data_IF_779867198934
#
_entry.id   IF_779867198934
#
_cell.length_a   1.000
_cell.length_b   1.000
_cell.length_c   1.000
_cell.angle_alpha   90.00
_cell.angle_beta   90.00
_cell.angle_gamma   90.00
#
_symmetry.space_group_name_H-M   'P 1'
#
loop_
_entity.id
_entity.type
_entity.pdbx_description
1 polymer ?
#
# COMPACT_ATOMS: atom_id res chain seq x y z
N UNK A 1 -55.36 -32.15 -29.49
CA UNK A 1 -55.42 -30.68 -29.35
C UNK A 1 -56.72 -30.01 -28.09
N UNK A 2 -56.25 -29.41 -27.40
CA UNK A 2 -56.58 -28.75 -26.92
C UNK A 2 -55.63 -28.17 -25.51
N UNK A 3 -55.49 -26.63 -26.05
CA UNK A 3 -54.79 -25.52 -25.70
C UNK A 3 -55.60 -25.15 -24.31
N UNK A 4 -55.35 -24.98 -23.30
CA UNK A 4 -55.36 -24.49 -22.01
C UNK A 4 -54.04 -23.26 -21.40
N UNK A 5 -54.36 -22.40 -22.63
CA UNK A 5 -53.29 -21.55 -22.06
C UNK A 5 -54.42 -20.50 -21.01
N UNK A 6 -54.23 -20.56 -20.04
CA UNK A 6 -54.77 -20.26 -19.28
C UNK A 6 -54.26 -19.21 -18.12
N UNK A 7 -54.46 -17.88 -18.58
CA UNK A 7 -54.08 -16.47 -17.76
C UNK A 7 -54.01 -16.75 -16.31
N UNK A 8 -52.65 -17.29 -16.25
CA UNK A 8 -52.86 -17.14 -14.56
C UNK A 8 -51.72 -16.29 -14.67
N UNK A 9 -52.84 -14.68 -14.18
CA UNK A 9 -52.30 -13.38 -13.30
C UNK A 9 -52.52 -13.93 -12.23
N UNK A 10 -51.61 -13.27 -11.72
CA UNK A 10 -51.43 -13.71 -10.05
C UNK A 10 -52.67 -12.69 -9.54
N UNK A 11 -52.60 -12.92 -7.85
CA UNK A 11 -53.44 -12.12 -7.51
C UNK A 11 -53.19 -10.69 -7.55
N UNK A 12 -53.75 -9.41 -7.68
CA UNK A 12 -53.68 -8.08 -8.11
C UNK A 12 -52.32 -7.78 -6.88
N UNK A 13 -52.47 -7.97 -5.65
CA UNK A 13 -51.18 -7.59 -4.53
C UNK A 13 -50.04 -8.07 -5.10
N UNK A 14 -49.68 -9.07 -5.90
CA UNK A 14 -48.31 -9.16 -6.60
C UNK A 14 -47.93 -8.24 -7.17
N UNK A 15 -49.08 -7.64 -8.03
CA UNK A 15 -48.32 -6.76 -8.75
C UNK A 15 -48.07 -5.46 -8.58
N UNK A 16 -48.69 -4.76 -7.09
CA UNK A 16 -48.58 -3.63 -6.71
C UNK A 16 -47.10 -4.20 -6.10
N UNK A 17 -46.86 -5.33 -5.30
CA UNK A 17 -45.79 -5.27 -4.32
C UNK A 17 -44.36 -5.43 -5.33
N UNK A 18 -44.73 -5.94 -6.04
CA UNK A 18 -43.50 -6.01 -7.63
C UNK A 18 -43.21 -4.80 -7.90
N UNK A 19 -43.86 -4.02 -8.54
CA UNK A 19 -43.37 -2.38 -8.25
C UNK A 19 -43.12 -1.85 -7.31
N UNK A 20 -43.79 -1.83 -5.85
CA UNK A 20 -42.93 -1.20 -5.06
C UNK A 20 -41.55 -1.90 -4.12
N UNK A 21 -41.15 -3.34 -5.32
CA UNK A 21 -39.96 -3.48 -4.41
C UNK A 21 -39.05 -2.84 -5.93
N UNK A 22 -39.32 -2.33 -7.72
CA UNK A 22 -38.80 -2.09 -8.19
C UNK A 22 -38.15 -0.24 -8.04
N UNK A 23 -39.63 -0.07 -7.39
CA UNK A 23 -39.37 1.59 -6.89
C UNK A 23 -38.13 1.77 -5.72
N UNK A 24 -38.75 1.08 -4.86
CA UNK A 24 -37.50 1.23 -3.54
C UNK A 24 -36.07 0.52 -4.26
N UNK A 25 -35.49 -0.60 -5.04
CA UNK A 25 -34.72 -0.55 -5.43
C UNK A 25 -34.02 0.49 -6.78
N UNK A 26 -34.61 1.38 -7.03
CA UNK A 26 -34.52 2.37 -8.00
C UNK A 26 -33.91 3.49 -7.19
N UNK A 27 -34.66 4.04 -6.15
CA UNK A 27 -34.49 4.78 -4.86
C UNK A 27 -33.04 4.39 -4.31
N UNK A 28 -32.44 3.27 -4.12
CA UNK A 28 -31.79 2.50 -3.51
C UNK A 28 -30.13 2.78 -4.58
N UNK A 29 -30.48 2.58 -5.66
CA UNK A 29 -29.77 2.68 -6.93
C UNK A 29 -29.29 4.16 -6.83
N UNK A 30 -30.12 4.80 -6.80
CA UNK A 30 -29.96 6.47 -6.83
C UNK A 30 -28.75 6.57 -6.11
N UNK A 31 -28.78 6.51 -4.77
CA UNK A 31 -28.29 6.46 -3.43
C UNK A 31 -26.92 5.72 -3.46
N UNK A 32 -26.29 4.98 -4.60
CA UNK A 32 -25.10 4.08 -4.39
C UNK A 32 -25.30 2.67 -3.86
N UNK A 33 -26.55 2.59 -3.62
CA UNK A 33 -27.02 1.10 -2.79
C UNK A 33 -26.67 -0.24 -3.69
N UNK A 34 -25.88 -0.18 -4.40
CA UNK A 34 -26.22 -1.26 -5.57
C UNK A 34 -26.88 -2.76 -5.00
N UNK A 35 -25.93 -3.33 -4.06
CA UNK A 35 -26.30 -4.30 -3.34
C UNK A 35 -27.44 -4.78 -3.03
N UNK A 36 -27.94 -3.87 -2.33
CA UNK A 36 -29.50 -3.82 -1.55
C UNK A 36 -30.60 -3.17 -2.77
N UNK A 37 -29.91 -2.87 -4.00
CA UNK A 37 -30.88 -2.39 -5.08
C UNK A 37 -30.94 -3.30 -5.95
N UNK A 38 -30.27 -4.60 -6.32
CA UNK A 38 -29.96 -5.61 -6.67
C UNK A 38 -30.65 -6.70 -6.28
N UNK A 39 -31.05 -6.63 -4.88
CA UNK A 39 -31.56 -7.78 -3.96
C UNK A 39 -33.31 -7.46 -4.44
N UNK A 40 -33.87 -5.97 -4.37
CA UNK A 40 -35.08 -5.77 -4.42
C UNK A 40 -35.39 -5.98 -5.87
N UNK A 41 -34.54 -5.96 -7.17
CA UNK A 41 -34.78 -6.50 -8.81
C UNK A 41 -35.11 -7.56 -8.43
N UNK A 42 -34.26 -8.55 -7.70
CA UNK A 42 -34.13 -9.84 -8.00
C UNK A 42 -35.43 -10.38 -6.96
N UNK A 43 -35.54 -9.99 -5.89
CA UNK A 43 -37.10 -9.72 -5.76
C UNK A 43 -38.43 -9.49 -6.79
N UNK A 44 -38.17 -8.91 -7.32
CA UNK A 44 -39.52 -8.47 -7.77
C UNK A 44 -39.25 -8.83 -9.34
N UNK A 45 -38.39 -9.37 -9.78
CA UNK A 45 -38.14 -10.64 -10.90
C UNK A 45 -38.52 -12.21 -10.31
N UNK A 46 -39.19 -12.31 -9.45
CA UNK A 46 -39.23 -13.48 -8.65
C UNK A 46 -40.92 -13.23 -8.76
N UNK A 47 -41.75 -12.32 -8.78
CA UNK A 47 -43.29 -12.06 -8.90
C UNK A 47 -43.25 -12.48 -9.99
N UNK A 48 -42.54 -11.16 -11.22
CA UNK A 48 -42.99 -11.08 -12.64
C UNK A 48 -41.73 -10.79 -13.10
N UNK A 49 -41.22 -12.73 -13.77
CA UNK A 49 -39.66 -12.34 -14.53
C UNK A 49 -39.88 -11.84 -15.85
N UNK A 50 -40.89 -11.14 -16.50
CA UNK A 50 -41.21 -10.16 -17.59
C UNK A 50 -41.03 -8.99 -17.29
N UNK A 51 -41.02 -8.59 -16.17
CA UNK A 51 -40.81 -7.01 -15.84
C UNK A 51 -39.57 -6.20 -16.55
N UNK A 52 -39.28 -5.20 -17.46
CA UNK A 52 -38.78 -4.56 -18.60
C UNK A 52 -37.96 -3.86 -17.27
N UNK A 53 -39.24 -3.11 -16.49
CA UNK A 53 -37.97 -1.86 -15.51
C UNK A 53 -37.35 -2.62 -14.75
N UNK A 54 -37.46 -3.68 -14.29
CA UNK A 54 -37.19 -4.40 -13.10
C UNK A 54 -35.78 -5.57 -13.51
N UNK A 55 -35.76 -5.64 -14.62
CA UNK A 55 -34.50 -6.23 -15.69
C UNK A 55 -33.78 -5.27 -15.74
N UNK A 56 -34.48 -4.18 -16.66
CA UNK A 56 -33.29 -2.52 -16.76
C UNK A 56 -32.29 -2.33 -15.74
N UNK A 57 -33.04 -2.12 -14.73
CA UNK A 57 -32.58 -1.53 -13.58
C UNK A 57 -31.35 -2.23 -12.70
N UNK A 58 -31.99 -3.94 -12.72
CA UNK A 58 -30.98 -4.97 -12.14
C UNK A 58 -29.84 -5.10 -13.27
N UNK A 59 -29.52 -4.23 -14.34
CA UNK A 59 -28.41 -4.35 -15.05
C UNK A 59 -27.34 -3.31 -14.75
N UNK A 60 -28.55 -2.31 -14.34
CA UNK A 60 -27.79 -0.77 -14.42
C UNK A 60 -27.08 -1.26 -13.26
N UNK A 61 -27.79 -1.65 -11.77
CA UNK A 61 -27.02 -1.65 -10.54
C UNK A 61 -26.05 -2.93 -10.59
N UNK A 62 -26.04 -4.14 -11.60
CA UNK A 62 -25.37 -4.82 -11.85
C UNK A 62 -23.77 -4.43 -12.02
N UNK A 63 -23.64 -3.24 -12.97
CA UNK A 63 -22.95 -2.38 -13.57
C UNK A 63 -22.35 -1.61 -12.35
N UNK A 64 -22.96 -0.31 -11.92
CA UNK A 64 -22.86 0.30 -10.29
C UNK A 64 -21.72 -1.10 -9.52
N UNK A 65 -22.18 -1.92 -8.97
CA UNK A 65 -21.72 -2.79 -8.15
C UNK A 65 -20.28 -2.97 -9.17
N UNK A 66 -19.72 -3.41 -10.19
CA UNK A 66 -18.94 -3.77 -10.59
C UNK A 66 -18.06 -2.85 -10.45
N UNK A 67 -18.88 -1.59 -11.00
CA UNK A 67 -17.30 -0.23 -10.41
C UNK A 67 -17.21 -0.44 -9.35
N UNK A 68 -18.16 0.04 -8.26
CA UNK A 68 -17.52 -0.11 -6.92
C UNK A 68 -16.58 -1.31 -6.36
N UNK A 69 -16.93 -2.32 -6.89
CA UNK A 69 -15.99 -3.43 -6.53
C UNK A 69 -14.45 -3.17 -7.31
N UNK A 70 -14.62 -2.83 -8.11
CA UNK A 70 -13.10 -2.84 -9.10
C UNK A 70 -12.80 -1.33 -8.30
N UNK A 71 -12.86 -0.22 -7.72
CA UNK A 71 -12.54 0.87 -7.01
C UNK A 71 -11.87 0.08 -5.64
N UNK A 72 -13.03 -0.38 -4.87
CA UNK A 72 -12.09 -1.23 -3.85
C UNK A 72 -10.87 -1.95 -4.17
N UNK A 73 -11.05 -2.99 -4.72
CA UNK A 73 -10.18 -4.05 -5.09
C UNK A 73 -8.83 -3.09 -5.71
N UNK A 74 -9.62 -2.35 -6.20
CA UNK A 74 -7.91 -1.35 -6.73
C UNK A 74 -7.15 -0.95 -5.81
N UNK A 75 -7.96 -0.20 -4.73
CA UNK A 75 -7.78 0.34 -3.23
C UNK A 75 -6.89 -0.30 -2.50
N UNK A 76 -7.04 -1.72 -2.46
CA UNK A 76 -6.92 -2.77 -1.65
C UNK A 76 -5.42 -2.99 -2.05
N UNK A 77 -5.68 -3.45 -3.32
CA UNK A 77 -4.23 -4.22 -4.50
C UNK A 77 -2.71 -2.68 -4.64
N UNK A 78 -3.63 -0.98 -4.08
CA UNK A 78 -2.73 -0.30 -3.79
C UNK A 78 -1.88 -0.37 -2.56
N UNK A 79 -2.48 -0.91 -1.32
CA UNK A 79 -2.08 -1.10 0.27
C UNK A 79 -1.33 -1.70 0.26
N UNK A 80 -1.66 -3.42 -0.48
CA UNK A 80 -0.71 -4.28 -0.65
C UNK A 80 0.85 -3.85 -1.65
N UNK A 81 0.48 -3.20 -3.03
CA UNK A 81 2.23 -2.39 -3.06
C UNK A 81 2.61 -1.74 -2.41
N UNK A 82 1.96 -0.39 -1.54
CA UNK A 82 3.29 0.18 -1.03
C UNK A 82 3.00 -0.35 0.32
N UNK A 83 2.90 -1.40 0.79
CA UNK A 83 3.36 -2.54 1.91
C UNK A 83 4.55 -2.93 1.11
N UNK A 84 4.32 -3.59 0.29
CA UNK A 84 5.68 -4.17 -0.48
C UNK A 84 6.69 -3.58 -0.60
N UNK A 85 6.63 -2.08 -0.80
CA UNK A 85 7.72 -1.08 -1.00
C UNK A 85 8.60 -0.48 0.20
N UNK A 86 7.11 -0.16 0.94
CA UNK A 86 8.01 -0.06 2.63
C UNK A 86 8.82 -1.50 2.94
N UNK A 87 8.72 -2.28 2.73
CA UNK A 87 9.19 -3.46 3.16
C UNK A 87 10.43 -3.54 2.66
N UNK A 88 10.53 -3.45 0.80
CA UNK A 88 11.67 -3.72 0.48
C UNK A 88 12.78 -2.58 0.63
N UNK A 89 12.40 -1.28 0.96
CA UNK A 89 12.97 -0.01 1.73
C UNK A 89 14.13 -0.40 2.69
N UNK A 90 12.87 -0.67 3.80
CA UNK A 90 13.16 -1.67 5.47
C UNK A 90 14.71 -2.35 4.87
N UNK A 91 14.28 -3.28 3.96
CA UNK A 91 15.58 -5.11 3.88
C UNK A 91 16.53 -4.29 2.76
N UNK A 92 16.24 -3.17 1.93
CA UNK A 92 17.17 -2.22 1.63
C UNK A 92 18.36 -1.36 2.67
N UNK A 93 17.50 -0.86 3.46
CA UNK A 93 18.09 0.22 4.34
C UNK A 93 18.59 -0.64 5.54
N UNK A 94 18.47 -1.32 5.88
CA UNK A 94 18.96 -2.60 6.88
C UNK A 94 20.11 -3.12 6.27
N UNK A 95 20.34 -3.74 5.29
CA UNK A 95 21.57 -4.66 3.88
C UNK A 95 22.50 -2.92 4.09
N UNK A 96 22.25 -1.54 3.47
CA UNK A 96 22.95 -0.64 3.74
C UNK A 96 23.82 -0.68 4.94
N UNK A 97 22.98 -0.95 6.24
CA UNK A 97 23.57 -0.25 7.08
C UNK A 97 24.33 -1.57 7.76
N UNK A 98 24.07 -2.88 7.76
CA UNK A 98 24.96 -3.98 7.98
C UNK A 98 26.22 -3.91 7.35
N UNK A 99 26.23 -2.98 6.22
CA UNK A 99 27.69 -3.33 5.23
C UNK A 99 28.53 -2.03 5.49
N UNK A 100 28.10 -1.05 6.37
CA UNK A 100 28.87 0.09 7.14
C UNK A 100 29.40 -0.73 8.36
N UNK A 101 28.44 -1.22 9.17
CA UNK A 101 28.59 -1.81 10.31
C UNK A 101 29.52 -2.60 10.18
N UNK A 102 29.79 -3.55 9.54
CA UNK A 102 31.12 -4.38 8.66
C UNK A 102 32.30 -3.73 8.50
N UNK A 103 32.27 -3.08 7.39
CA UNK A 103 33.47 -1.93 7.42
C UNK A 103 34.33 -1.26 8.78
N UNK A 104 33.41 -0.85 9.76
CA UNK A 104 33.43 0.10 10.40
C UNK A 104 34.23 -1.19 11.94
N UNK A 105 33.46 -2.23 11.84
CA UNK A 105 34.35 -3.75 12.50
C UNK A 105 35.52 -3.81 11.83
N UNK A 106 35.24 -3.96 10.35
CA UNK A 106 37.42 -4.07 9.93
C UNK A 106 38.01 -2.68 9.94
N UNK A 107 37.80 -1.62 10.43
CA UNK A 107 38.50 -0.51 10.68
C UNK A 107 38.60 -0.49 12.41
N UNK A 108 38.37 -1.34 12.87
CA UNK A 108 38.24 -1.82 14.36
C UNK A 108 37.39 -0.16 15.65
N UNK A 109 36.56 0.17 14.37
CA UNK A 109 35.91 1.02 15.27
C UNK A 109 34.72 0.37 16.12
N UNK A 110 34.78 -0.52 17.19
CA UNK A 110 33.92 -1.13 17.61
C UNK A 110 32.20 -0.70 18.08
N UNK A 111 32.54 0.95 18.53
CA UNK A 111 31.54 1.55 18.92
C UNK A 111 30.41 1.79 17.51
N UNK A 112 30.92 2.17 16.38
CA UNK A 112 30.44 2.70 15.33
C UNK A 112 30.13 1.35 14.74
N UNK A 113 30.59 0.08 14.96
CA UNK A 113 29.90 -0.85 14.18
C UNK A 113 28.74 -1.63 15.03
N UNK A 114 29.18 -1.53 16.50
CA UNK A 114 27.83 -1.37 17.08
C UNK A 114 26.25 -0.80 16.34
N UNK A 115 26.32 0.40 16.89
CA UNK A 115 25.60 1.39 16.50
C UNK A 115 25.00 0.94 14.83
N UNK A 116 25.86 0.24 13.91
CA UNK A 116 25.01 0.36 12.47
C UNK A 116 24.29 -0.75 12.69
N UNK A 117 24.71 -1.92 13.23
CA UNK A 117 24.32 -3.36 13.41
C UNK A 117 23.09 -3.24 13.92
N UNK A 118 22.62 -2.35 15.10
CA UNK A 118 21.45 -2.22 16.07
C UNK A 118 20.93 -1.42 15.51
N UNK A 119 21.29 -0.38 14.62
CA UNK A 119 20.23 0.42 13.61
C UNK A 119 19.54 -0.44 12.71
N UNK A 120 20.18 -1.49 12.05
CA UNK A 120 20.22 -2.53 10.97
C UNK A 120 18.86 -3.40 11.66
N UNK A 121 18.93 -3.91 12.83
CA UNK A 121 18.25 -4.60 13.33
C UNK A 121 16.83 -4.08 13.93
N UNK A 122 16.91 -2.48 14.30
CA UNK A 122 15.75 -1.78 14.72
C UNK A 122 14.69 -1.27 12.96
N UNK A 123 15.53 -1.16 11.68
CA UNK A 123 15.25 -1.01 10.96
C UNK A 123 14.37 -2.21 10.68
N UNK A 124 15.06 -3.62 10.04
CA UNK A 124 14.38 -4.72 9.72
C UNK A 124 14.80 -5.90 10.63
N UNK A 125 14.27 -6.13 11.75
CA UNK A 125 14.58 -7.37 13.25
C UNK A 125 14.89 -8.83 12.11
N UNK A 126 14.63 -9.47 11.40
CA UNK A 126 14.88 -10.58 10.79
C UNK A 126 16.07 -9.99 10.11
N UNK A 127 16.53 -9.40 9.48
CA UNK A 127 18.13 -8.85 8.49
C UNK A 127 18.93 -10.03 9.34
N UNK A 128 19.44 -10.74 7.97
CA UNK A 128 20.05 -12.02 8.82
C UNK A 128 21.65 -11.98 8.78
N UNK A 129 22.11 -10.53 8.50
CA UNK A 129 23.62 -10.20 9.35
C UNK A 129 23.62 -8.79 10.58
N UNK A 130 22.61 -8.63 11.03
CA UNK A 130 22.48 -7.84 12.22
C UNK A 130 22.87 -8.37 13.56
N UNK A 131 22.25 -9.40 14.06
CA UNK A 131 22.13 -10.38 15.00
C UNK A 131 23.98 -10.86 14.71
N UNK A 132 24.45 -11.31 13.96
CA UNK A 132 25.50 -11.85 13.57
C UNK A 132 26.75 -10.66 13.50
N UNK A 133 26.39 -9.93 12.98
CA UNK A 133 27.12 -8.68 13.46
C UNK A 133 27.55 -8.14 14.46
N UNK A 134 26.32 -7.82 15.42
CA UNK A 134 26.30 -7.80 16.65
C UNK A 134 27.07 -8.77 17.35
N UNK A 135 27.25 -9.91 17.30
CA UNK A 135 27.87 -11.07 18.20
C UNK A 135 29.34 -10.72 17.92
N UNK A 136 29.38 -10.39 17.01
CA UNK A 136 31.36 -10.07 16.06
C UNK A 136 31.78 -8.99 17.31
N UNK A 137 31.08 -8.10 16.97
CA UNK A 137 31.43 -6.66 17.30
C UNK A 137 31.36 -6.76 18.72
N UNK A 138 30.19 -7.70 19.74
CA UNK A 138 30.44 -7.74 20.98
C UNK A 138 31.72 -8.47 21.57
N UNK A 139 31.87 -9.98 20.91
CA UNK A 139 33.38 -10.47 21.19
C UNK A 139 34.51 -9.70 21.00
N UNK A 140 34.53 -8.98 20.01
CA UNK A 140 35.69 -7.90 19.97
C UNK A 140 35.65 -6.77 20.94
N UNK A 141 34.99 -6.22 21.29
CA UNK A 141 34.95 -5.83 22.81
C UNK A 141 35.36 -6.23 23.81
N UNK A 142 34.77 -7.16 24.36
CA UNK A 142 35.16 -7.96 25.27
C UNK A 142 37.08 -8.33 24.93
N UNK A 143 37.26 -8.84 23.73
CA UNK A 143 38.68 -9.24 23.67
C UNK A 143 39.86 -7.81 24.24
N UNK A 144 38.94 -6.57 23.44
CA UNK A 144 39.71 -5.31 23.83
C UNK A 144 39.75 -5.28 25.35
N UNK A 145 38.72 -5.60 25.98
CA UNK A 145 38.20 -5.26 27.47
C UNK A 145 39.70 -6.17 28.00
N UNK A 146 39.44 -7.32 27.58
CA UNK A 146 40.97 -8.31 28.36
C UNK A 146 42.11 -7.98 28.37
N UNK A 147 41.97 -7.57 27.24
CA UNK A 147 43.52 -6.25 26.80
C UNK A 147 44.01 -5.24 27.44
N UNK A 148 43.20 -4.82 28.62
CA UNK A 148 43.12 -3.57 28.87
C UNK A 148 43.47 -2.25 28.08
N UNK A 149 43.05 -2.41 27.14
CA UNK A 149 42.86 -1.67 25.92
C UNK A 149 41.16 -0.80 25.43
N UNK A 150 40.64 -1.20 26.41
CA UNK A 150 39.20 -0.40 26.11
C UNK A 150 39.06 1.06 26.44
N UNK A 151 38.30 1.70 25.91
CA UNK A 151 37.91 3.23 26.09
C UNK A 151 36.53 3.06 27.29
N UNK A 152 36.04 4.18 27.75
CA UNK A 152 34.83 4.31 28.80
C UNK A 152 34.08 4.25 27.56
N UNK A 153 33.84 4.78 26.44
CA UNK A 153 32.41 4.77 25.40
C UNK A 153 32.14 3.54 25.02
N UNK A 154 33.44 2.07 24.61
CA UNK A 154 33.33 0.63 24.69
C UNK A 154 33.08 0.31 25.78
N UNK A 155 33.53 0.47 26.86
CA UNK A 155 32.71 -0.08 27.85
C UNK A 155 31.37 -0.18 28.22
N UNK A 156 30.81 0.97 28.06
CA UNK A 156 29.46 1.30 27.88
C UNK A 156 28.67 0.72 26.95
N UNK A 157 28.81 0.91 25.57
CA UNK A 157 28.03 0.17 24.50
C UNK A 157 28.33 -1.77 25.26
N UNK A 158 29.92 -2.32 25.79
CA UNK A 158 29.32 -3.52 26.07
C UNK A 158 28.45 -3.80 26.95
N UNK A 159 27.91 -2.93 27.59
CA UNK A 159 27.57 -2.76 28.78
C UNK A 159 25.84 -2.82 28.35
N UNK A 160 25.61 -1.63 27.42
CA UNK A 160 24.80 -1.80 26.87
C UNK A 160 24.23 -3.16 26.49
N UNK A 161 24.89 -3.89 25.25
CA UNK A 161 25.00 -5.32 24.83
C UNK A 161 24.09 -6.41 25.94
N UNK A 162 25.13 -6.34 27.20
CA UNK A 162 24.35 -7.03 27.73
C UNK A 162 22.97 -6.85 28.58
N UNK A 163 22.34 -5.53 28.49
CA UNK A 163 20.81 -5.46 28.65
C UNK A 163 20.03 -6.15 27.70
N UNK A 164 20.81 -6.37 26.61
CA UNK A 164 19.82 -6.77 24.95
C UNK A 164 19.52 -8.65 25.36
N UNK A 165 20.31 -9.31 26.48
CA UNK A 165 20.01 -10.26 26.16
C UNK A 165 19.80 -11.39 25.36
N UNK A 166 20.44 -12.79 25.33
CA UNK A 166 20.11 -13.17 24.43
C UNK A 166 18.91 -14.39 23.84
N UNK A 167 18.01 -13.64 24.24
CA UNK A 167 16.72 -14.27 24.35
C UNK A 167 15.08 -13.40 24.16
N UNK A 168 15.12 -12.25 25.03
CA UNK A 168 14.08 -11.41 24.45
C UNK A 168 14.03 -10.22 24.34
N UNK A 169 13.88 -9.82 22.91
CA UNK A 169 13.30 -8.16 22.78
C UNK A 169 11.75 -8.36 23.64
N UNK A 170 12.05 -7.14 24.28
CA UNK A 170 10.42 -7.35 25.15
C UNK A 170 10.44 -5.85 24.01
N UNK A 171 9.42 -6.00 23.33
CA UNK A 171 8.76 -5.00 22.52
C UNK A 171 8.36 -3.90 23.53
N UNK A 172 8.27 -3.71 24.68
CA UNK A 172 7.46 -3.07 25.75
C UNK A 172 8.16 -2.06 26.49
N UNK A 173 9.54 -2.15 26.48
CA UNK A 173 10.28 -0.93 26.51
C UNK A 173 10.57 0.23 26.15
N UNK A 174 9.50 1.56 26.26
CA UNK A 174 9.85 2.85 25.28
C UNK A 174 10.94 3.16 25.09
N UNK A 175 11.84 3.69 24.14
CA UNK A 175 13.19 3.95 23.61
C UNK A 175 12.74 5.56 24.34
N UNK A 176 13.70 6.55 25.16
CA UNK A 176 13.56 7.80 25.40
C UNK A 176 13.19 8.66 23.62
N UNK A 177 12.01 9.30 23.83
CA UNK A 177 11.77 9.96 22.18
C UNK A 177 13.17 10.88 21.89
N UNK A 178 13.82 10.93 20.82
CA UNK A 178 14.00 11.64 20.40
C UNK A 178 14.09 12.89 20.22
N UNK A 179 14.99 14.04 21.09
CA UNK A 179 14.25 15.90 20.95
C UNK A 179 14.15 15.79 19.52
N UNK A 180 13.08 17.02 19.05
CA UNK A 180 12.84 17.34 17.55
C UNK A 180 13.93 18.35 17.02
N UNK A 181 14.23 17.50 16.19
CA UNK A 181 15.18 18.38 15.40
C UNK A 181 14.63 19.89 15.14
N UNK A 182 15.73 20.84 15.68
CA UNK A 182 15.87 22.36 15.46
C UNK A 182 15.59 22.44 13.83
N UNK A 183 14.58 23.55 13.27
CA UNK A 183 14.26 24.04 11.78
C UNK A 183 15.79 24.07 11.61
N UNK A 184 16.12 23.81 10.53
CA UNK A 184 17.19 24.29 9.86
C UNK A 184 16.78 25.62 8.76
N UNK A 185 17.40 26.63 8.75
CA UNK A 185 17.22 27.59 7.87
C UNK A 185 17.35 27.54 7.11
N UNK A 186 16.77 27.45 6.02
CA UNK A 186 17.02 27.66 4.60
C UNK A 186 17.29 28.73 3.97
N UNK A 187 18.84 28.87 3.04
CA UNK A 187 18.82 30.04 2.09
C UNK A 187 18.03 30.79 1.06
N UNK A 188 17.87 31.96 1.14
CA UNK A 188 16.75 32.69 0.20
C UNK A 188 17.82 32.61 -1.19
N UNK A 189 17.36 31.69 -2.09
CA UNK A 189 17.29 31.76 -3.49
C UNK A 189 16.13 32.29 -4.05
N UNK A 190 17.03 33.03 -5.81
CA UNK A 190 16.04 33.68 -6.33
C UNK A 190 14.29 33.29 -7.04
N UNK A 191 13.50 33.98 -6.95
CA UNK A 191 12.15 33.36 -7.40
C UNK A 191 12.16 33.20 -9.09
N UNK A 192 12.11 32.06 -9.28
CA UNK A 192 11.66 31.33 -10.72
C UNK A 192 9.74 31.70 -10.11
N UNK A 193 9.23 31.95 -11.70
CA UNK A 193 7.79 32.08 -12.35
C UNK A 193 7.35 30.67 -11.48
N UNK A 194 6.55 30.75 -10.51
CA UNK A 194 5.92 29.13 -10.09
C UNK A 194 5.06 28.36 -11.03
N UNK A 195 5.68 27.00 -11.44
CA UNK A 195 4.87 25.58 -11.89
C UNK A 195 3.29 25.79 -10.53
N UNK A 196 2.79 25.54 -11.32
CA UNK A 196 1.51 24.89 -10.33
C UNK A 196 2.17 24.34 -9.65
N UNK A 197 0.93 24.30 -8.49
CA UNK A 197 1.47 22.71 -7.19
C UNK A 197 1.61 21.70 -7.69
N UNK A 198 2.96 20.94 -7.94
CA UNK A 198 2.72 19.72 -8.19
C UNK A 198 1.98 18.94 -6.91
N UNK A 199 1.34 18.05 -7.32
CA UNK A 199 0.72 16.84 -6.23
C UNK A 199 1.61 15.78 -6.64
N UNK A 200 2.48 15.78 -5.90
CA UNK A 200 3.83 14.90 -6.37
C UNK A 200 2.99 13.21 -5.86
N UNK A 201 2.00 13.49 -4.56
CA UNK A 201 1.43 12.43 -4.16
C UNK A 201 0.22 11.89 -4.56
N UNK A 202 -0.49 12.59 -5.08
CA UNK A 202 -1.77 12.15 -6.21
C UNK A 202 -0.81 11.53 -7.61
N UNK A 203 0.55 12.24 -7.73
CA UNK A 203 0.79 11.37 -9.72
C UNK A 203 1.32 10.02 -9.14
N UNK A 204 1.95 9.52 -7.92
CA UNK A 204 2.12 8.60 -7.54
C UNK A 204 1.60 7.50 -7.56
N UNK A 205 -0.14 8.16 -6.62
CA UNK A 205 -0.85 7.05 -6.66
C UNK A 205 -1.35 6.99 -7.92
N UNK A 206 -1.58 7.37 -9.23
CA UNK A 206 -1.77 6.95 -10.48
C UNK A 206 -0.76 6.47 -10.67
N UNK A 207 0.63 6.21 -10.72
CA UNK A 207 1.64 5.76 -11.34
C UNK A 207 1.84 4.24 -10.43
N UNK A 208 1.25 3.91 -9.08
CA UNK A 208 1.05 2.89 -8.49
C UNK A 208 -0.50 1.97 -9.17
N UNK A 209 -1.19 2.72 -9.59
CA UNK A 209 -2.75 2.35 -10.28
C UNK A 209 -2.49 1.52 -11.55
N UNK A 210 -1.09 2.73 -12.23
CA UNK A 210 -1.32 1.53 -13.52
C UNK A 210 -0.38 0.82 -13.59
N UNK A 211 0.70 0.36 -12.71
CA UNK A 211 1.16 -1.03 -12.50
C UNK A 211 0.09 -1.73 -11.66
N UNK A 212 -0.48 -1.51 -11.16
CA UNK A 212 -1.71 -2.34 -11.05
C UNK A 212 -2.48 -3.00 -12.41
N UNK A 213 -2.98 -2.11 -13.17
CA UNK A 213 -3.69 -2.51 -14.16
C UNK A 213 -3.02 -2.94 -14.86
N UNK A 214 -1.82 -2.92 -15.14
CA UNK A 214 -0.35 -3.15 -15.99
C UNK A 214 -0.85 -4.91 -15.93
N UNK A 215 -0.52 -4.86 -14.11
CA UNK A 215 -0.16 -6.64 -13.67
C UNK A 215 -1.39 -7.17 -13.80
N UNK A 216 -2.49 -6.75 -14.59
CA UNK A 216 -4.08 -7.34 -14.68
C UNK A 216 -4.17 -7.47 -16.07
N UNK A 217 -3.44 -6.88 -16.65
CA UNK A 217 -3.58 -7.02 -18.33
C UNK A 217 -4.66 -5.76 -18.89
N UNK A 218 -5.02 -4.60 -18.28
CA UNK A 218 -6.02 -4.23 -18.76
C UNK A 218 -5.49 -2.24 -18.72
N UNK A 219 -4.75 -3.01 -20.02
CA UNK A 219 -4.04 -2.07 -21.05
C UNK A 219 -4.55 -0.68 -21.35
N UNK A 220 -5.85 -0.65 -21.06
CA UNK A 220 -6.46 0.96 -21.26
C UNK A 220 -6.39 1.49 -19.93
N UNK A 221 -6.82 1.11 -18.94
CA UNK A 221 -6.98 1.49 -17.29
C UNK A 221 -5.43 1.92 -17.19
N UNK A 222 -4.57 1.42 -17.37
CA UNK A 222 -2.67 1.30 -17.75
C UNK A 222 -2.25 2.69 -18.19
N UNK A 223 -2.72 2.57 -19.65
CA UNK A 223 -2.17 4.40 -20.40
C UNK A 223 -3.11 5.67 -19.99
N UNK A 224 -4.24 5.76 -19.23
CA UNK A 224 -5.27 6.44 -18.76
C UNK A 224 -4.06 7.19 -17.42
N UNK A 225 -3.91 5.78 -16.53
CA UNK A 225 -3.59 6.29 -14.88
C UNK A 225 -1.92 6.67 -15.26
N UNK A 226 -0.91 6.17 -16.10
CA UNK A 226 0.00 6.94 -16.41
C UNK A 226 -0.02 8.26 -17.37
N UNK A 227 -0.72 8.43 -17.90
CA UNK A 227 -0.89 9.60 -18.64
C UNK A 227 -1.32 10.43 -17.44
N UNK A 228 -2.32 10.47 -16.43
CA UNK A 228 -2.87 11.56 -15.21
C UNK A 228 -1.79 11.30 -14.25
N UNK A 229 -1.17 10.54 -13.89
CA UNK A 229 0.44 10.78 -13.42
C UNK A 229 1.27 12.20 -13.88
N UNK A 230 1.41 11.70 -15.14
CA UNK A 230 2.34 12.63 -15.85
C UNK A 230 1.84 13.97 -15.80
N UNK A 231 0.46 13.98 -15.71
CA UNK A 231 -0.39 15.45 -15.68
C UNK A 231 -0.06 15.99 -14.44
N UNK A 232 -0.08 15.02 -13.65
CA UNK A 232 -0.13 15.55 -12.36
C UNK A 232 1.17 16.27 -11.49
N UNK A 233 2.62 15.74 -12.06
CA UNK A 233 3.56 15.52 -11.95
C UNK A 233 4.64 15.01 -13.43
N UNK A 234 4.62 16.19 -14.47
CA UNK A 234 5.55 15.82 -15.35
C UNK A 234 6.84 14.80 -15.07
N UNK A 235 7.70 15.34 -13.91
CA UNK A 235 8.89 14.79 -13.93
C UNK A 235 8.73 13.71 -13.12
N UNK A 236 7.84 12.63 -12.95
CA UNK A 236 7.85 11.20 -12.76
C UNK A 236 8.11 10.82 -13.79
N UNK A 237 9.62 10.37 -13.71
CA UNK A 237 10.18 9.16 -14.54
C UNK A 237 9.68 8.06 -14.40
N UNK A 238 9.47 7.32 -13.83
CA UNK A 238 8.95 5.90 -13.48
C UNK A 238 7.57 5.82 -14.52
N UNK A 239 6.73 6.85 -14.68
CA UNK A 239 5.35 6.92 -15.03
C UNK A 239 6.16 6.67 -16.81
N UNK A 240 7.19 7.91 -16.97
CA UNK A 240 7.32 7.96 -18.35
C UNK A 240 8.23 7.10 -19.09
N UNK A 241 8.72 6.42 -18.25
CA UNK A 241 9.56 5.18 -18.23
C UNK A 241 8.59 3.48 -18.60
N UNK A 242 7.93 3.78 -17.73
CA UNK A 242 6.62 2.60 -18.14
C UNK A 242 5.81 2.90 -19.32
N UNK A 243 5.04 3.85 -19.58
CA UNK A 243 4.40 4.22 -20.66
C UNK A 243 4.96 3.94 -22.03
N UNK A 244 6.23 4.51 -22.11
CA UNK A 244 7.17 4.01 -23.01
C UNK A 244 7.71 2.59 -23.29
N UNK A 245 7.95 2.01 -22.31
CA UNK A 245 7.89 0.41 -22.74
C UNK A 245 6.57 -0.36 -23.37
N UNK A 246 5.71 0.60 -22.60
CA UNK A 246 4.50 -0.25 -23.20
C UNK A 246 4.21 0.09 -24.48
N UNK A 247 4.27 1.84 -25.08
CA UNK A 247 4.04 2.19 -26.58
C UNK A 247 4.88 1.51 -27.36
N UNK A 248 6.16 0.89 -26.61
CA UNK A 248 7.28 0.74 -27.73
C UNK A 248 6.65 -1.40 -27.93
N UNK A 249 5.75 -1.65 -27.19
CA UNK A 249 5.40 -3.48 -26.60
C UNK A 249 4.53 -3.81 -27.98
N UNK A 250 3.53 -2.44 -28.27
CA UNK A 250 2.34 -2.59 -28.52
C UNK A 250 2.52 -2.05 -30.76
N UNK A 251 4.04 -1.94 -30.94
CA UNK A 251 4.20 -1.59 -32.32
C UNK A 251 4.47 -2.88 -32.84
#
# INVERSE_FOLDING_TARGET
MLAAAGLLGGPAWADDYSQLLVESGISQHERGLYREALGNFISALQIDPADQKALYWQARAAQGLSVELRVQLRKEGLEIVRGGLDWAERVSLAGILCERGRRALKAGELVKAAAFYEESRRTYVRHTCSAPGLSMTRRALEKKTADGKVSSAELQTLADFRVWGEGSWNPGVPVPARPPAAPAAMPKSPRRLAAAPQDISASEDFYLLAVADYMTNESVGTLESLRKALQLNPENDRARDLLQRIERAEK
#
